data_IF_326698325735
#
_entry.id   IF_326698325735
#
_cell.length_a   1.000
_cell.length_b   1.000
_cell.length_c   1.000
_cell.angle_alpha   90.00
_cell.angle_beta   90.00
_cell.angle_gamma   90.00
#
_symmetry.space_group_name_H-M   'P 1'
#
loop_
_entity.id
_entity.type
_entity.pdbx_description
1 polymer ?
#
# COMPACT_ATOMS: atom_id res chain seq x y z
N UNK A 1 15.66 -35.21 -18.93
CA UNK A 1 14.27 -34.25 -18.19
C UNK A 1 13.78 -33.15 -18.79
N UNK A 2 14.17 -33.11 -20.18
CA UNK A 2 14.19 -32.01 -20.93
C UNK A 2 13.33 -32.05 -22.01
N UNK A 3 12.72 -33.34 -21.76
CA UNK A 3 11.37 -33.42 -22.88
C UNK A 3 10.27 -33.78 -22.72
N UNK A 4 9.65 -33.01 -21.97
CA UNK A 4 7.63 -32.69 -21.29
C UNK A 4 7.36 -31.58 -21.36
N UNK A 5 8.01 -30.19 -22.05
CA UNK A 5 7.62 -28.83 -22.03
C UNK A 5 7.47 -28.43 -23.48
N UNK A 6 7.40 -29.51 -24.40
CA UNK A 6 6.80 -28.98 -26.20
C UNK A 6 5.36 -28.91 -26.65
N UNK A 7 4.95 -29.99 -25.80
CA UNK A 7 3.67 -29.88 -25.95
C UNK A 7 2.40 -28.94 -25.82
N UNK A 8 2.58 -27.87 -25.01
CA UNK A 8 1.34 -27.12 -24.72
C UNK A 8 1.34 -25.73 -25.80
N UNK A 9 2.27 -25.76 -27.13
CA UNK A 9 1.81 -24.35 -27.78
C UNK A 9 1.18 -24.59 -29.08
N UNK A 10 0.53 -25.85 -29.14
CA UNK A 10 -0.13 -25.61 -30.96
C UNK A 10 -1.48 -26.57 -30.47
N UNK A 11 -2.46 -25.37 -29.99
CA UNK A 11 -3.91 -25.47 -29.91
C UNK A 11 -4.86 -24.31 -29.69
N UNK A 12 -4.32 -23.36 -30.76
CA UNK A 12 -5.40 -21.71 -30.06
C UNK A 12 -4.84 -21.26 -31.11
N UNK A 13 -5.17 -21.73 -32.74
CA UNK A 13 -5.50 -20.18 -33.53
C UNK A 13 -6.79 -20.68 -34.39
N UNK A 14 -7.49 -20.04 -33.47
CA UNK A 14 -9.41 -19.60 -34.40
C UNK A 14 -9.29 -18.25 -34.75
N UNK A 15 -9.72 -17.42 -35.85
CA UNK A 15 -9.33 -16.52 -36.57
C UNK A 15 -10.97 -15.51 -35.85
N UNK A 16 -10.85 -14.50 -35.16
CA UNK A 16 -11.62 -14.07 -34.78
C UNK A 16 -12.58 -12.98 -36.10
N UNK A 17 -13.87 -13.78 -36.15
CA UNK A 17 -14.86 -13.41 -37.31
C UNK A 17 -15.28 -11.90 -36.51
N UNK A 18 -14.99 -11.13 -37.27
CA UNK A 18 -16.09 -9.35 -37.04
C UNK A 18 -17.56 -9.71 -37.72
N UNK A 19 -18.49 -10.06 -36.71
CA UNK A 19 -19.91 -9.16 -36.77
C UNK A 19 -20.31 -8.63 -35.96
N UNK A 20 -21.11 -7.75 -35.91
CA UNK A 20 -21.96 -7.20 -34.58
C UNK A 20 -22.11 -5.75 -34.81
N UNK A 21 -22.62 -5.09 -35.73
CA UNK A 21 -23.56 -3.56 -35.80
C UNK A 21 -24.51 -3.87 -34.74
N UNK A 22 -23.99 -2.55 -34.07
CA UNK A 22 -24.59 -2.01 -33.03
C UNK A 22 -25.68 -1.17 -33.38
N UNK A 23 -26.89 -1.83 -32.75
CA UNK A 23 -28.29 -0.21 -33.11
C UNK A 23 -27.85 0.76 -32.01
N UNK A 24 -28.44 2.18 -31.96
CA UNK A 24 -28.40 3.11 -31.17
C UNK A 24 -29.13 2.97 -29.97
N UNK A 25 -29.23 3.16 -28.32
CA UNK A 25 -30.03 2.86 -27.85
C UNK A 25 -31.01 4.11 -27.41
N UNK A 26 -31.97 3.31 -27.55
CA UNK A 26 -33.27 4.61 -27.18
C UNK A 26 -33.10 5.08 -26.14
N UNK A 27 -33.34 6.48 -26.01
CA UNK A 27 -33.92 7.67 -24.92
C UNK A 27 -34.71 7.29 -24.51
N UNK A 28 -35.40 6.53 -23.56
CA UNK A 28 -36.47 5.97 -22.49
C UNK A 28 -36.02 6.60 -20.96
N UNK A 29 -36.96 7.79 -21.29
CA UNK A 29 -37.00 8.71 -20.31
C UNK A 29 -36.93 8.13 -18.64
N UNK A 30 -35.98 8.51 -17.18
CA UNK A 30 -36.53 8.17 -15.92
C UNK A 30 -36.01 9.65 -15.35
N UNK A 31 -37.24 9.74 -14.60
CA UNK A 31 -37.90 10.91 -14.19
C UNK A 31 -36.83 11.22 -12.72
N UNK A 32 -36.61 12.77 -13.07
CA UNK A 32 -36.11 13.67 -11.64
C UNK A 32 -36.63 13.44 -10.18
N UNK A 33 -35.93 12.36 -9.32
CA UNK A 33 -36.58 12.45 -8.07
C UNK A 33 -35.96 13.71 -7.56
N UNK A 34 -36.64 14.60 -7.44
CA UNK A 34 -35.90 15.85 -6.66
C UNK A 34 -36.17 15.59 -5.05
N UNK A 35 -34.70 15.36 -4.70
CA UNK A 35 -34.34 15.66 -3.20
C UNK A 35 -33.89 16.87 -2.74
N UNK A 36 -34.98 17.89 -1.96
CA UNK A 36 -34.98 18.91 -1.33
C UNK A 36 -33.81 19.34 -0.47
N UNK A 37 -33.15 20.66 -1.15
CA UNK A 37 -31.97 21.16 -0.32
C UNK A 37 -32.31 21.97 0.80
N UNK A 38 -32.17 21.97 1.97
CA UNK A 38 -32.60 22.38 2.98
C UNK A 38 -31.81 24.48 2.65
N UNK A 39 -33.27 25.38 2.70
CA UNK A 39 -32.42 26.76 2.18
C UNK A 39 -31.29 26.99 3.47
N UNK A 40 -30.18 27.66 2.69
CA UNK A 40 -29.52 28.70 2.99
C UNK A 40 -30.05 29.85 3.71
N UNK A 41 -29.93 30.12 4.59
CA UNK A 41 -30.22 31.02 5.73
C UNK A 41 -29.14 32.40 5.05
N UNK A 42 -29.39 33.02 3.90
CA UNK A 42 -28.86 34.48 3.61
C UNK A 42 -28.92 35.56 4.67
N UNK A 43 -27.89 35.95 6.06
CA UNK A 43 -28.30 36.81 7.03
C UNK A 43 -27.20 38.05 6.41
N UNK A 44 -27.79 39.05 6.46
CA UNK A 44 -26.60 40.55 6.38
C UNK A 44 -26.01 40.99 7.18
N UNK A 45 -24.52 40.35 6.95
CA UNK A 45 -23.24 41.08 7.77
C UNK A 45 -23.19 42.15 7.18
N UNK A 46 -23.27 42.93 8.09
CA UNK A 46 -22.80 44.33 7.82
C UNK A 46 -21.36 44.60 7.43
N UNK A 47 -20.90 45.77 7.00
CA UNK A 47 -20.01 45.95 6.53
C UNK A 47 -19.35 46.50 8.12
N UNK A 48 -18.04 46.68 8.09
CA UNK A 48 -16.60 46.94 8.48
C UNK A 48 -16.03 47.37 8.00
N UNK A 49 -16.25 48.84 8.09
CA UNK A 49 -15.18 50.15 7.70
C UNK A 49 -13.64 49.64 7.49
N UNK A 50 -13.07 50.30 6.18
CA UNK A 50 -11.80 50.96 6.02
C UNK A 50 -11.42 51.48 7.46
N UNK A 51 -10.15 51.10 8.23
CA UNK A 51 -8.95 51.42 8.58
C UNK A 51 -8.44 50.53 9.57
N UNK A 52 -7.19 50.38 8.80
CA UNK A 52 -5.81 50.57 9.71
C UNK A 52 -4.69 50.80 9.22
N UNK A 53 -3.65 51.81 8.81
CA UNK A 53 -2.25 51.59 8.87
C UNK A 53 -1.66 51.63 9.73
N UNK A 54 -1.93 49.71 9.86
CA UNK A 54 -0.72 49.57 11.54
C UNK A 54 0.77 49.29 10.40
N UNK A 55 1.39 50.43 10.42
CA UNK A 55 2.89 50.38 10.04
C UNK A 55 3.60 49.19 10.41
N UNK A 56 3.81 48.20 9.48
CA UNK A 56 3.78 46.92 10.00
C UNK A 56 5.42 46.79 9.60
N UNK A 57 6.22 47.89 10.67
CA UNK A 57 7.52 47.34 10.65
C UNK A 57 8.15 46.41 10.93
N UNK A 58 7.83 45.44 9.50
CA UNK A 58 8.75 44.46 9.45
C UNK A 58 9.87 44.29 10.01
N UNK A 59 10.28 43.93 11.05
CA UNK A 59 11.81 43.46 11.27
C UNK A 59 11.63 42.75 10.82
N UNK A 60 12.92 42.46 9.43
CA UNK A 60 13.72 41.38 9.09
C UNK A 60 13.99 40.26 9.70
N UNK A 61 13.76 39.38 9.46
CA UNK A 61 13.52 37.98 10.56
C UNK A 61 15.29 37.36 10.80
N UNK A 62 15.61 38.00 12.15
CA UNK A 62 16.62 37.37 12.42
C UNK A 62 17.14 36.44 12.17
N UNK A 63 18.10 36.51 11.47
CA UNK A 63 18.49 34.74 10.93
C UNK A 63 19.15 33.63 12.24
N UNK A 64 18.30 32.88 11.60
CA UNK A 64 17.86 31.69 12.84
C UNK A 64 19.02 31.43 12.60
N UNK A 65 20.13 31.44 13.72
CA UNK A 65 20.95 30.27 14.16
C UNK A 65 21.16 29.37 13.53
N UNK A 66 21.32 28.55 12.47
CA UNK A 66 21.30 27.13 12.22
C UNK A 66 22.41 26.36 12.86
N UNK A 67 22.56 26.29 14.13
CA UNK A 67 23.40 25.74 14.74
C UNK A 67 23.07 24.27 14.29
N UNK A 68 24.31 23.70 13.59
CA UNK A 68 23.83 22.06 12.98
C UNK A 68 23.14 21.63 13.92
N UNK A 69 22.54 20.68 14.11
CA UNK A 69 21.91 19.65 14.80
C UNK A 69 23.34 18.70 14.75
N UNK A 70 23.85 18.45 16.46
CA UNK A 70 24.84 17.17 16.61
C UNK A 70 24.51 15.97 15.21
N UNK A 71 25.49 15.62 14.73
CA UNK A 71 25.11 14.63 13.70
C UNK A 71 25.11 13.08 14.45
N UNK A 72 24.03 12.73 14.22
CA UNK A 72 23.71 11.47 14.96
C UNK A 72 24.03 10.46 13.97
N UNK A 73 24.74 8.82 14.61
CA UNK A 73 24.75 7.99 13.82
C UNK A 73 23.46 7.99 13.13
N UNK A 74 23.30 7.02 11.95
CA UNK A 74 22.82 6.72 10.87
C UNK A 74 21.98 5.87 11.96
N UNK A 75 22.75 4.61 12.63
CA UNK A 75 21.64 3.67 13.47
C UNK A 75 20.33 4.40 14.15
N UNK A 76 21.14 5.42 14.98
CA UNK A 76 20.02 6.12 16.11
C UNK A 76 18.84 6.90 15.44
N UNK A 77 19.15 7.14 14.21
CA UNK A 77 17.84 7.38 13.19
C UNK A 77 17.30 6.60 12.96
N UNK A 78 17.37 5.43 12.40
CA UNK A 78 16.39 4.06 12.49
C UNK A 78 15.92 3.92 13.45
N UNK A 79 16.72 3.55 14.60
CA UNK A 79 15.74 3.55 16.24
C UNK A 79 14.68 4.91 16.22
N UNK A 80 15.28 6.17 16.26
CA UNK A 80 14.16 7.16 16.49
C UNK A 80 12.74 6.99 15.25
N UNK A 81 12.97 6.55 14.05
CA UNK A 81 12.04 6.68 12.78
C UNK A 81 11.28 4.88 13.04
N UNK A 82 11.87 3.95 14.04
CA UNK A 82 11.16 2.62 14.45
C UNK A 82 9.75 3.45 15.74
N UNK A 83 10.84 4.30 16.04
CA UNK A 83 9.84 4.55 17.78
C UNK A 83 8.90 6.05 17.20
N UNK A 84 9.36 6.98 15.93
CA UNK A 84 8.37 7.83 15.40
C UNK A 84 6.98 7.52 14.96
N UNK A 85 7.03 5.77 13.99
CA UNK A 85 6.80 5.22 13.45
C UNK A 85 5.21 4.11 14.16
N UNK A 86 5.82 4.21 15.19
CA UNK A 86 5.54 2.86 15.94
C UNK A 86 4.30 3.23 16.36
N UNK A 87 3.43 3.50 15.72
CA UNK A 87 1.25 3.39 16.31
C UNK A 87 1.35 2.33 17.56
N UNK A 88 0.98 2.76 18.55
CA UNK A 88 1.10 2.25 19.20
C UNK A 88 -1.10 1.99 19.29
N UNK A 89 -1.28 0.41 19.53
CA UNK A 89 -0.68 -0.47 19.98
C UNK A 89 0.03 -0.62 18.67
N UNK A 90 1.14 -1.36 18.46
CA UNK A 90 1.79 -2.29 17.34
C UNK A 90 0.78 -2.90 16.66
N UNK A 91 0.91 -2.52 15.13
CA UNK A 91 -0.25 -2.89 14.12
C UNK A 91 0.94 -4.29 13.92
N UNK A 92 1.09 -5.18 14.90
CA UNK A 92 1.35 -6.68 14.71
C UNK A 92 3.11 -6.50 13.85
N UNK A 93 4.15 -6.03 14.25
CA UNK A 93 4.91 -5.91 13.22
C UNK A 93 5.66 -7.57 13.66
N UNK A 94 6.46 -7.95 12.48
CA UNK A 94 6.30 -9.56 12.56
C UNK A 94 7.62 -9.72 14.04
N UNK A 95 7.99 -8.49 14.66
CA UNK A 95 8.95 -8.77 15.69
C UNK A 95 8.70 -8.43 17.38
N UNK A 96 7.17 -8.27 17.14
CA UNK A 96 6.01 -8.20 18.39
C UNK A 96 5.27 -10.05 19.08
N UNK A 97 6.06 -10.98 18.05
CA UNK A 97 5.68 -12.69 18.48
C UNK A 97 6.44 -12.45 19.78
N UNK A 98 6.54 -11.67 20.88
CA UNK A 98 6.56 -11.96 22.19
C UNK A 98 5.22 -12.53 22.35
N UNK A 99 5.84 -13.83 23.41
CA UNK A 99 4.51 -14.96 23.47
C UNK A 99 4.37 -14.18 24.48
N UNK A 100 3.64 -13.18 25.13
CA UNK A 100 2.84 -12.49 25.90
C UNK A 100 1.61 -13.28 26.14
N UNK A 101 1.69 -14.75 26.75
CA UNK A 101 0.54 -15.17 27.87
C UNK A 101 0.03 -13.84 28.64
N UNK A 102 -0.42 -12.66 28.40
CA UNK A 102 -0.94 -11.57 28.75
C UNK A 102 -3.05 -12.41 28.39
N UNK A 103 -3.44 -12.83 28.90
CA UNK A 103 -4.55 -13.49 28.37
C UNK A 103 -5.49 -12.44 28.00
N UNK A 104 -5.71 -10.91 28.63
CA UNK A 104 -6.59 -10.39 28.90
C UNK A 104 -6.80 -8.60 28.28
N UNK A 105 -5.38 -9.29 26.87
CA UNK A 105 -5.95 -7.05 26.46
C UNK A 105 -6.55 -7.30 25.62
N UNK A 106 -7.66 -6.70 25.05
CA UNK A 106 -8.80 -6.79 24.44
C UNK A 106 -8.01 -6.85 23.00
N UNK A 107 -7.97 -7.93 22.86
CA UNK A 107 -7.76 -8.07 21.14
C UNK A 107 -8.48 -7.18 20.59
N UNK A 108 -7.60 -6.07 20.10
CA UNK A 108 -8.43 -5.11 18.83
C UNK A 108 -9.26 -5.41 18.01
N UNK A 109 -10.38 -6.53 18.00
CA UNK A 109 -11.07 -7.21 17.25
C UNK A 109 -11.53 -6.38 16.26
N UNK A 110 -11.65 -4.34 16.57
CA UNK A 110 -12.27 -3.70 15.39
C UNK A 110 -10.49 -3.72 14.25
N UNK A 111 -10.63 -4.58 12.84
CA UNK A 111 -10.43 -4.36 12.44
C UNK A 111 -10.29 -2.58 11.56
N UNK A 112 -11.08 -1.96 11.63
CA UNK A 112 -11.35 -0.72 11.63
C UNK A 112 -10.14 0.04 12.19
N UNK A 113 -10.19 -0.08 13.27
CA UNK A 113 -8.90 0.26 14.32
C UNK A 113 -7.29 0.47 13.50
N UNK A 114 -7.37 -1.10 13.26
CA UNK A 114 -5.86 -1.46 12.92
C UNK A 114 -6.08 -1.12 11.48
N UNK A 115 -6.69 -1.02 10.57
CA UNK A 115 -6.74 0.25 9.10
C UNK A 115 -6.19 1.26 9.96
N UNK A 116 -6.96 2.03 10.58
CA UNK A 116 -6.77 3.25 10.79
C UNK A 116 -4.99 3.44 11.42
N UNK A 117 -4.91 2.80 12.38
CA UNK A 117 -3.46 2.68 12.73
C UNK A 117 -2.60 2.85 12.21
N UNK A 118 -2.83 1.77 11.12
CA UNK A 118 -1.90 1.01 9.64
C UNK A 118 -1.65 2.27 9.29
N UNK A 119 -2.97 3.22 8.55
CA UNK A 119 -2.87 4.22 7.60
C UNK A 119 -2.06 5.52 8.30
N UNK A 120 -2.04 5.78 9.56
CA UNK A 120 -1.35 6.91 10.61
C UNK A 120 -0.36 6.56 10.31
N UNK A 121 0.48 5.29 10.50
CA UNK A 121 1.53 4.96 10.86
C UNK A 121 2.73 5.30 9.40
N UNK A 122 1.46 4.73 7.91
CA UNK A 122 2.01 4.85 6.69
C UNK A 122 2.04 6.31 6.72
N UNK A 123 1.73 7.76 6.78
CA UNK A 123 1.44 9.00 6.83
C UNK A 123 2.88 9.36 7.21
N UNK A 124 2.88 8.88 8.40
CA UNK A 124 4.16 9.25 9.49
C UNK A 124 5.40 8.67 8.27
N UNK A 125 5.46 7.70 7.92
CA UNK A 125 6.79 6.99 7.51
C UNK A 125 6.90 7.76 6.10
N UNK A 126 5.63 8.55 5.30
CA UNK A 126 5.78 8.81 4.19
C UNK A 126 6.90 10.52 4.70
N UNK A 127 6.16 10.66 5.33
CA UNK A 127 6.65 12.09 5.91
C UNK A 127 7.97 12.15 6.21
N UNK A 128 8.49 11.32 6.82
CA UNK A 128 9.74 10.66 7.51
C UNK A 128 10.74 11.37 6.11
N UNK A 129 10.31 9.64 5.02
CA UNK A 129 11.16 9.76 3.55
C UNK A 129 11.62 11.25 2.82
N UNK A 130 10.25 12.36 2.99
CA UNK A 130 10.38 13.70 2.40
C UNK A 130 11.21 14.50 3.52
N UNK A 131 11.53 14.50 4.63
CA UNK A 131 12.24 15.57 5.15
C UNK A 131 13.20 16.33 4.78
N UNK A 132 14.29 15.28 4.00
CA UNK A 132 15.69 15.74 3.86
C UNK A 132 16.26 14.55 2.90
N UNK A 133 17.15 14.94 2.38
CA UNK A 133 18.15 14.07 1.48
C UNK A 133 18.78 12.66 2.06
N UNK A 134 18.96 13.27 3.62
CA UNK A 134 19.76 12.35 3.98
C UNK A 134 18.83 11.59 4.94
N UNK A 135 17.59 11.54 5.01
CA UNK A 135 16.94 11.02 6.01
C UNK A 135 16.23 9.86 4.33
N UNK A 136 15.85 10.06 3.55
CA UNK A 136 15.31 9.19 2.78
C UNK A 136 15.73 8.15 2.44
N UNK A 137 17.14 7.59 2.31
CA UNK A 137 17.27 6.28 2.49
C UNK A 137 17.63 5.40 3.73
N UNK A 138 17.28 6.34 4.81
CA UNK A 138 16.89 5.61 6.17
C UNK A 138 15.23 5.23 6.58
N UNK A 139 14.72 6.04 6.05
CA UNK A 139 13.10 6.48 6.02
C UNK A 139 12.44 5.38 4.84
N UNK A 140 13.68 4.81 3.99
CA UNK A 140 12.88 3.79 2.80
C UNK A 140 12.69 2.34 3.49
N UNK A 141 13.61 1.81 4.03
CA UNK A 141 13.56 0.75 4.65
C UNK A 141 12.10 0.51 5.35
N UNK A 142 11.80 1.20 6.30
CA UNK A 142 10.29 1.14 7.32
C UNK A 142 9.47 1.83 6.57
N UNK A 143 9.62 2.69 5.70
CA UNK A 143 8.43 2.67 4.23
C UNK A 143 7.79 1.60 3.71
N UNK A 144 8.70 0.83 3.22
CA UNK A 144 8.37 -0.47 2.27
C UNK A 144 8.37 -1.73 3.40
N UNK A 145 8.55 -1.38 4.36
CA UNK A 145 8.68 -2.86 5.17
C UNK A 145 6.97 -3.29 5.52
N UNK A 146 6.15 -2.98 5.24
CA UNK A 146 4.77 -3.07 5.23
C UNK A 146 3.74 -2.28 4.54
N UNK A 147 3.54 -3.13 3.77
CA UNK A 147 2.75 -2.55 2.52
C UNK A 147 1.38 -2.42 2.45
N UNK A 148 0.14 -2.01 2.01
CA UNK A 148 -1.16 -2.32 2.50
C UNK A 148 -1.32 -1.86 0.78
N UNK A 149 -2.35 -3.02 0.32
CA UNK A 149 -2.96 -2.51 -1.04
C UNK A 149 -4.39 -2.63 -0.19
N UNK A 150 -5.00 -1.98 -1.05
CA UNK A 150 -6.36 -1.61 -1.04
C UNK A 150 -7.23 -1.83 -2.11
N UNK A 151 -6.91 -1.61 -3.52
CA UNK A 151 -7.25 -1.98 -4.41
C UNK A 151 -6.63 -2.13 -5.67
N UNK A 152 -6.90 -3.08 -6.85
CA UNK A 152 -6.18 -3.85 -7.64
C UNK A 152 -5.35 -2.30 -8.67
N UNK A 153 -5.46 -1.28 -9.06
CA UNK A 153 -4.61 -0.27 -9.46
C UNK A 153 -3.45 -0.19 -8.60
N UNK A 154 -3.50 -0.10 -7.14
CA UNK A 154 -2.49 -0.27 -6.59
C UNK A 154 -1.17 -1.34 -6.23
N UNK A 155 -1.44 -2.59 -6.83
CA UNK A 155 -0.80 -3.72 -7.20
C UNK A 155 -0.52 -3.28 -8.78
N UNK A 156 -0.24 -2.57 -9.32
CA UNK A 156 -0.16 -2.17 -10.36
C UNK A 156 0.98 -1.19 -10.52
N UNK A 157 0.54 -0.17 -9.80
CA UNK A 157 1.10 1.00 -9.26
C UNK A 157 2.24 0.59 -8.83
N UNK A 158 2.31 -0.62 -7.91
CA UNK A 158 3.54 -0.77 -7.34
C UNK A 158 4.85 -2.00 -7.97
N UNK A 159 3.58 -2.67 -8.63
CA UNK A 159 4.52 -3.66 -9.96
C UNK A 159 5.71 -2.69 -10.69
N UNK A 160 5.05 -1.17 -11.24
CA UNK A 160 5.65 -0.30 -12.05
C UNK A 160 6.56 0.16 -11.26
N UNK A 161 6.64 0.29 -10.03
CA UNK A 161 7.35 1.01 -9.61
C UNK A 161 8.44 -0.08 -9.57
N UNK A 162 8.47 -0.90 -8.83
CA UNK A 162 9.37 -2.66 -8.57
C UNK A 162 10.20 -2.76 -10.08
N UNK A 163 9.44 -2.64 -11.23
CA UNK A 163 10.34 -2.71 -12.02
C UNK A 163 10.69 -2.00 -12.58
N UNK A 164 10.40 -0.93 -12.04
CA UNK A 164 11.27 0.37 -12.53
C UNK A 164 12.58 0.26 -11.64
N UNK A 165 12.72 0.18 -10.55
CA UNK A 165 13.84 -0.03 -9.64
C UNK A 165 14.79 -1.23 -10.60
N UNK A 166 14.29 -2.35 -10.82
CA UNK A 166 15.11 -3.66 -11.24
C UNK A 166 15.86 -2.91 -12.82
N UNK A 167 14.89 -2.46 -13.73
CA UNK A 167 15.53 -1.71 -14.99
C UNK A 167 16.44 -0.53 -14.86
N UNK A 168 16.50 -0.02 -13.81
CA UNK A 168 17.55 0.89 -13.21
C UNK A 168 18.58 -0.03 -12.77
N UNK A 169 18.74 -1.03 -12.69
CA UNK A 169 19.82 -2.04 -12.00
C UNK A 169 19.56 -1.59 -10.76
N UNK A 170 18.76 -1.32 -9.82
CA UNK A 170 19.03 -1.73 -8.40
C UNK A 170 18.49 -2.74 -8.38
N UNK A 171 19.26 -3.98 -7.41
CA UNK A 171 19.21 -4.60 -6.27
C UNK A 171 19.40 -4.44 -5.24
N UNK A 172 18.80 -5.81 -4.65
CA UNK A 172 19.34 -5.65 -2.79
C UNK A 172 18.78 -4.56 -2.00
N UNK A 173 19.70 -4.03 -1.29
CA UNK A 173 19.27 -2.78 -0.15
C UNK A 173 19.12 -1.67 -1.08
N UNK A 174 19.39 -1.44 -2.64
CA UNK A 174 18.89 -0.32 -3.76
C UNK A 174 17.49 -0.42 -4.11
N UNK A 175 16.75 -1.53 -3.85
CA UNK A 175 15.96 -1.63 -4.40
C UNK A 175 14.53 -1.67 -3.49
N UNK A 176 13.48 -1.06 -3.95
CA UNK A 176 12.63 -1.28 -2.99
C UNK A 176 12.10 -2.16 -2.39
N UNK A 177 11.39 -3.24 -3.71
CA UNK A 177 11.27 -4.89 -3.33
C UNK A 177 11.97 -5.61 -2.42
N UNK A 178 13.04 -5.24 -1.90
CA UNK A 178 14.23 -5.56 -0.97
C UNK A 178 14.36 -5.66 0.54
N UNK A 179 13.05 -4.47 0.85
CA UNK A 179 12.26 -3.88 2.16
C UNK A 179 10.66 -4.42 2.18
N UNK A 180 10.01 -4.83 1.50
CA UNK A 180 9.02 -5.59 1.53
C UNK A 180 8.70 -6.84 2.19
N UNK A 181 8.48 -6.94 3.14
CA UNK A 181 8.39 -7.70 4.70
C UNK A 181 7.28 -8.43 4.57
N UNK A 182 6.35 -7.84 4.55
CA UNK A 182 4.22 -7.82 4.81
C UNK A 182 3.74 -7.01 3.88
N UNK A 183 2.88 -8.11 3.15
CA UNK A 183 1.58 -7.51 2.53
C UNK A 183 0.29 -7.59 2.54
N UNK A 184 -0.52 -6.90 2.77
CA UNK A 184 -1.74 -6.30 3.51
C UNK A 184 -2.84 -6.31 2.14
N UNK A 185 -3.89 -7.14 2.11
CA UNK A 185 -5.03 -6.91 0.96
C UNK A 185 -5.75 -7.04 1.72
N UNK A 186 -6.57 -5.40 1.23
CA UNK A 186 -8.13 -5.58 1.85
C UNK A 186 -9.23 -6.57 1.32
N UNK A 187 -10.26 -6.76 1.46
CA UNK A 187 -11.03 -7.44 1.41
C UNK A 187 -11.56 -7.69 -0.24
N UNK A 188 -11.66 -6.04 -0.58
CA UNK A 188 -12.22 -5.84 -1.97
C UNK A 188 -11.09 -6.31 -3.29
N UNK A 189 -10.38 -6.78 -2.95
CA UNK A 189 -9.19 -7.65 -3.84
C UNK A 189 -8.93 -8.31 -3.81
N UNK A 190 -9.80 -9.61 -3.00
CA UNK A 190 -9.83 -10.89 -3.00
C UNK A 190 -11.23 -11.59 -3.51
N UNK A 191 -12.35 -11.02 -4.04
CA UNK A 191 -13.73 -11.32 -3.76
C UNK A 191 -13.96 -11.92 -5.41
N UNK A 192 -13.25 -10.99 -6.23
CA UNK A 192 -13.48 -11.56 -7.40
C UNK A 192 -12.40 -11.20 -8.44
N UNK A 193 -11.45 -11.55 -8.12
CA UNK A 193 -9.72 -11.88 -8.97
C UNK A 193 -9.93 -12.38 -10.25
N UNK A 194 -10.08 -11.14 -11.18
CA UNK A 194 -9.89 -11.74 -12.11
C UNK A 194 -8.33 -12.30 -13.04
N UNK A 195 -8.38 -13.06 -13.78
CA UNK A 195 -7.05 -13.81 -13.92
C UNK A 195 -5.94 -12.79 -14.16
N UNK A 196 -5.91 -11.40 -14.47
CA UNK A 196 -5.04 -10.68 -14.89
C UNK A 196 -5.20 -10.38 -13.32
N UNK A 197 -5.46 -10.13 -12.14
CA UNK A 197 -5.16 -9.65 -10.64
C UNK A 197 -4.67 -10.77 -10.37
N UNK A 198 -4.47 -12.06 -10.04
CA UNK A 198 -3.27 -13.39 -10.03
C UNK A 198 -1.98 -13.22 -10.57
N UNK A 199 -1.86 -12.88 -12.40
CA UNK A 199 -0.55 -12.76 -12.61
C UNK A 199 0.24 -11.58 -12.56
N UNK A 200 -0.53 -10.59 -11.95
CA UNK A 200 0.12 -9.56 -11.19
C UNK A 200 0.45 -9.44 -10.05
N UNK A 201 -0.41 -10.51 -9.06
CA UNK A 201 0.22 -10.60 -7.63
C UNK A 201 1.15 -11.67 -7.78
N UNK A 202 1.37 -12.69 -8.93
CA UNK A 202 2.51 -13.69 -8.81
C UNK A 202 3.75 -12.53 -9.59
N UNK A 203 3.97 -11.92 -10.42
CA UNK A 203 4.91 -10.91 -10.21
C UNK A 203 5.20 -10.06 -9.49
N UNK A 204 4.47 -9.52 -8.63
CA UNK A 204 4.93 -8.78 -7.36
C UNK A 204 5.40 -9.72 -6.26
N UNK A 205 4.73 -10.87 -6.05
CA UNK A 205 5.60 -11.99 -5.44
C UNK A 205 7.19 -12.30 -5.90
N UNK A 206 7.40 -12.39 -7.25
CA UNK A 206 8.45 -13.10 -8.09
C UNK A 206 9.35 -11.82 -7.36
N UNK A 207 9.09 -10.45 -7.75
CA UNK A 207 10.19 -9.43 -7.65
C UNK A 207 10.22 -9.25 -6.02
N UNK A 208 9.57 -9.38 -4.78
CA UNK A 208 9.29 -9.16 -3.37
C UNK A 208 9.55 -10.46 -2.89
N UNK A 209 10.93 -11.07 -3.00
CA UNK A 209 11.52 -12.30 -2.25
C UNK A 209 11.70 -12.40 -0.77
N UNK A 210 11.96 -11.15 0.01
CA UNK A 210 11.88 -11.04 0.98
C UNK A 210 10.43 -11.11 1.81
N UNK A 211 9.15 -11.23 1.14
CA UNK A 211 8.22 -11.13 1.78
C UNK A 211 8.06 -11.87 3.28
N UNK A 212 7.66 -12.16 3.84
CA UNK A 212 7.46 -12.89 5.25
C UNK A 212 6.29 -13.56 5.68
N UNK A 213 5.47 -12.40 5.59
CA UNK A 213 3.66 -12.49 5.68
C UNK A 213 2.64 -11.71 5.11
N UNK A 214 1.55 -12.53 4.79
CA UNK A 214 0.36 -12.05 4.31
C UNK A 214 -0.66 -11.82 5.08
N UNK A 215 -1.04 -10.55 4.94
CA UNK A 215 -2.60 -10.59 5.58
C UNK A 215 -3.71 -9.63 5.29
N UNK A 216 -4.67 -10.39 5.46
CA UNK A 216 -6.26 -9.80 4.98
C UNK A 216 -6.62 -9.09 6.12
N UNK A 217 -7.30 -7.84 5.66
CA UNK A 217 -8.06 -7.25 6.57
C UNK A 217 -9.95 -7.82 6.23
N UNK A 218 -10.49 -8.48 6.58
CA UNK A 218 -11.85 -8.86 6.84
C UNK A 218 -13.00 -7.91 7.06
N UNK A 219 -13.19 -6.86 6.26
CA UNK A 219 -14.63 -7.18 6.39
C UNK A 219 -15.51 -6.99 4.74
N UNK A 220 -15.93 -8.49 4.72
CA UNK A 220 -16.83 -8.70 3.75
C UNK A 220 -17.51 -9.16 4.55
N UNK A 221 -18.83 -9.13 3.48
CA UNK A 221 -19.97 -10.35 3.60
C UNK A 221 -19.83 -11.36 2.44
N UNK A 222 -18.46 -11.52 2.43
CA UNK A 222 -17.86 -12.91 1.77
C UNK A 222 -18.67 -14.09 2.06
N UNK A 223 -18.93 -14.56 1.10
CA UNK A 223 -19.26 -16.39 1.72
C UNK A 223 -17.88 -16.76 2.49
N UNK A 224 -17.70 -17.95 2.88
CA UNK A 224 -16.90 -18.45 3.50
C UNK A 224 -16.50 -19.27 1.80
N UNK A 225 -17.07 -19.39 1.36
CA UNK A 225 -16.22 -19.73 -0.09
C UNK A 225 -15.05 -18.93 -0.85
N UNK A 226 -15.12 -17.40 -0.43
CA UNK A 226 -14.55 -16.63 -1.41
C UNK A 226 -13.31 -16.17 -0.53
N UNK A 227 -13.50 -16.98 0.82
CA UNK A 227 -12.04 -17.11 1.40
C UNK A 227 -10.90 -17.93 0.91
N UNK A 228 -11.89 -19.16 1.04
CA UNK A 228 -11.16 -20.36 0.40
C UNK A 228 -10.17 -20.48 -0.41
N UNK A 229 -11.28 -19.95 -1.52
CA UNK A 229 -10.44 -19.76 -3.14
C UNK A 229 -9.09 -18.46 -3.13
N UNK A 230 -9.23 -17.52 -2.40
CA UNK A 230 -8.25 -16.54 -2.06
C UNK A 230 -6.78 -17.55 -1.48
N UNK A 231 -6.94 -18.44 -0.55
CA UNK A 231 -5.86 -19.14 0.11
C UNK A 231 -5.08 -20.10 -0.49
N UNK A 232 -6.63 -20.59 -1.41
CA UNK A 232 -5.92 -21.67 -2.48
C UNK A 232 -5.41 -21.48 -4.00
N UNK A 233 -5.18 -20.14 -3.62
CA UNK A 233 -4.44 -19.22 -4.67
C UNK A 233 -3.02 -19.08 -4.19
N UNK A 234 -3.40 -18.10 -2.73
CA UNK A 234 -2.25 -17.70 -2.36
C UNK A 234 -1.21 -18.93 -1.45
N UNK A 235 -1.40 -19.55 -1.19
CA UNK A 235 -0.62 -20.68 -0.12
C UNK A 235 0.36 -21.21 -1.59
N UNK A 236 -0.38 -21.86 -3.06
CA UNK A 236 1.10 -22.37 -3.67
C UNK A 236 1.72 -21.34 -3.94
N UNK A 237 1.27 -20.40 -4.47
CA UNK A 237 2.26 -18.97 -4.98
C UNK A 237 3.46 -18.60 -3.44
N UNK A 238 3.06 -18.83 -2.10
CA UNK A 238 3.57 -18.80 -0.96
C UNK A 238 4.72 -19.40 -1.69
N UNK A 239 4.28 -21.01 -1.10
CA UNK A 239 5.19 -22.15 -0.96
C UNK A 239 6.11 -22.03 -2.56
N UNK A 240 5.85 -21.85 -4.14
CA UNK A 240 6.75 -21.80 -4.52
C UNK A 240 7.67 -20.97 -4.73
N UNK A 241 7.41 -19.45 -3.91
CA UNK A 241 8.04 -18.69 -3.36
C UNK A 241 9.36 -19.10 -2.64
N UNK A 242 8.63 -19.88 -1.63
CA UNK A 242 10.04 -20.26 -0.58
C UNK A 242 10.67 -21.51 -0.97
N UNK A 243 9.92 -22.23 -1.62
CA UNK A 243 10.76 -23.35 -2.65
C UNK A 243 12.39 -22.92 -3.31
N UNK A 244 11.74 -21.79 -4.34
CA UNK A 244 12.87 -20.86 -5.07
C UNK A 244 14.21 -20.35 -4.33
N UNK A 245 14.31 -20.25 -2.88
CA UNK A 245 14.96 -20.15 -2.18
C UNK A 245 16.20 -21.03 -1.97
N UNK A 246 15.87 -22.16 -1.87
CA UNK A 246 16.48 -23.78 -1.56
C UNK A 246 17.58 -23.70 -2.96
N UNK A 247 17.21 -23.68 -3.50
CA UNK A 247 17.71 -23.81 -5.05
C UNK A 247 19.22 -22.42 -5.55
N UNK A 248 18.90 -21.72 -4.64
CA UNK A 248 20.51 -20.72 -4.71
C UNK A 248 21.01 -21.19 -3.23
N UNK A 249 22.49 -22.32 -4.14
CA UNK A 249 23.31 -22.27 -2.83
C UNK A 249 23.98 -21.71 -2.31
N UNK A 250 24.75 -21.49 -1.36
CA UNK A 250 26.08 -20.46 -0.65
C UNK A 250 26.72 -19.95 -1.72
N UNK A 251 26.66 -18.51 -2.39
CA UNK A 251 27.31 -17.86 -2.60
C UNK A 251 28.58 -17.43 -1.82
#
# INVERSE_FOLDING_TARGET
MVELARRASQAAKKPFEKKGKRDPPDHTGSQLNSIGRPLENDGPVAGCEDRNDNAETTCPPKPVNNTPLPLLPPELWGEIFKHATNTHPPPMTIHDFTDAGCIDSPRLTCVELQRRLHHLSMKTKAALTLVCRSWHPLAKPILFESVRITDVGQIESLLLLLESDQKAGKTGPASSAWWIRELWFDTTICTCARPYVADALAKLLKLCRRVLAFRKFGKSSCSANDIQEVNVVLEPLICQANHAKDDEGPQ
#
